data_IF_468220574201
#
_entry.id   IF_468220574201
#
_cell.length_a   1.000
_cell.length_b   1.000
_cell.length_c   1.000
_cell.angle_alpha   90.00
_cell.angle_beta   90.00
_cell.angle_gamma   90.00
#
_symmetry.space_group_name_H-M   'P 1'
#
loop_
_entity.id
_entity.type
_entity.pdbx_description
1 polymer ?
#
# COMPACT_ATOMS: atom_id res chain seq x y z
N UNK A 1 9.61 22.39 3.25
CA UNK A 1 9.88 20.96 3.25
C UNK A 1 8.52 20.68 4.37
N UNK A 2 7.50 19.98 3.20
CA UNK A 2 6.08 19.42 4.03
C UNK A 2 6.47 18.03 5.21
N UNK A 3 6.90 17.89 6.19
CA UNK A 3 7.72 16.55 6.44
C UNK A 3 5.66 15.56 6.63
N UNK A 4 6.16 14.38 5.40
CA UNK A 4 5.20 13.75 5.33
C UNK A 4 5.00 12.44 6.53
N UNK A 5 4.51 12.25 7.24
CA UNK A 5 4.15 11.27 8.70
C UNK A 5 3.88 10.04 8.57
N UNK A 6 4.94 9.14 7.46
CA UNK A 6 4.64 7.78 7.16
C UNK A 6 4.57 6.96 7.80
N UNK A 7 4.40 7.19 9.62
CA UNK A 7 3.97 6.23 10.65
C UNK A 7 3.32 4.97 10.91
N UNK A 8 2.83 5.43 10.20
CA UNK A 8 1.12 4.51 9.85
C UNK A 8 1.14 3.59 8.96
N UNK A 9 1.87 4.54 7.37
CA UNK A 9 2.27 3.66 6.29
C UNK A 9 2.13 1.88 6.50
N UNK A 10 1.72 1.38 5.17
CA UNK A 10 1.96 0.11 5.41
C UNK A 10 1.99 -0.53 3.68
N UNK A 11 2.63 -1.36 3.89
CA UNK A 11 2.29 -2.00 2.28
C UNK A 11 1.82 -3.54 2.11
N UNK A 12 0.63 -3.16 1.64
CA UNK A 12 0.02 -4.30 0.94
C UNK A 12 0.08 -4.83 -0.80
N UNK A 13 0.50 -6.80 -0.67
CA UNK A 13 -0.01 -6.82 -2.36
C UNK A 13 -1.35 -6.64 -2.47
N UNK A 14 -1.70 -6.07 -3.58
CA UNK A 14 -3.30 -5.92 -4.17
C UNK A 14 -3.62 -6.27 -5.57
N UNK A 15 -2.48 -6.49 -6.01
CA UNK A 15 -3.04 -7.09 -7.50
C UNK A 15 -1.52 -8.03 -8.36
N UNK A 16 -1.63 -8.54 -9.04
CA UNK A 16 -0.80 -9.74 -10.01
C UNK A 16 -1.12 -9.31 -11.66
N UNK A 17 -0.09 -10.07 -12.37
CA UNK A 17 -0.08 -10.61 -13.40
C UNK A 17 -0.56 -11.81 -13.49
N UNK A 18 -1.29 -11.77 -14.76
CA UNK A 18 -2.08 -13.34 -15.03
C UNK A 18 -3.48 -13.05 -15.38
N UNK A 19 -4.25 -14.08 -16.02
CA UNK A 19 -5.79 -14.50 -16.31
C UNK A 19 -6.09 -14.58 -14.71
N UNK A 20 -7.23 -13.40 -14.90
CA UNK A 20 -8.65 -13.06 -13.47
C UNK A 20 -9.85 -13.18 -13.97
N UNK A 21 -10.57 -13.95 -13.46
CA UNK A 21 -12.15 -13.63 -13.83
C UNK A 21 -12.99 -12.34 -12.59
N UNK A 22 -13.21 -11.17 -13.36
CA UNK A 22 -13.95 -9.89 -12.61
C UNK A 22 -15.22 -10.50 -12.55
N UNK A 23 -15.67 -9.91 -11.53
CA UNK A 23 -16.90 -10.04 -10.41
C UNK A 23 -17.78 -10.03 -11.73
N UNK A 24 -18.06 -9.31 -13.16
CA UNK A 24 -19.19 -9.69 -13.66
C UNK A 24 -19.18 -10.88 -14.50
N UNK A 25 -17.94 -12.14 -14.20
CA UNK A 25 -17.85 -13.21 -14.91
C UNK A 25 -17.00 -13.35 -16.24
N UNK A 26 -16.09 -12.32 -16.27
CA UNK A 26 -15.27 -12.06 -17.58
C UNK A 26 -14.20 -12.39 -17.75
N UNK A 27 -13.48 -13.38 -18.21
CA UNK A 27 -11.87 -13.66 -18.03
C UNK A 27 -10.87 -12.58 -18.70
N UNK A 28 -10.21 -11.79 -18.39
CA UNK A 28 -9.01 -10.30 -18.19
C UNK A 28 -8.09 -11.39 -18.12
N UNK A 29 -6.80 -11.14 -19.10
CA UNK A 29 -5.64 -11.75 -18.69
C UNK A 29 -4.77 -10.00 -18.93
N UNK A 30 -3.78 -9.74 -18.06
CA UNK A 30 -2.85 -8.90 -17.37
C UNK A 30 -1.30 -9.48 -17.54
N UNK A 31 -0.45 -8.42 -18.38
CA UNK A 31 0.53 -8.87 -18.89
C UNK A 31 1.38 -8.39 -17.84
N UNK A 32 2.75 -8.25 -17.25
CA UNK A 32 3.92 -7.40 -16.37
C UNK A 32 3.91 -6.06 -16.42
N UNK A 33 3.83 -5.80 -18.29
CA UNK A 33 3.43 -4.50 -18.47
C UNK A 33 2.40 -4.13 -18.17
N UNK A 34 1.20 -4.68 -17.81
CA UNK A 34 0.19 -3.65 -17.99
C UNK A 34 0.01 -3.86 -16.54
N UNK A 35 0.83 -4.20 -15.55
CA UNK A 35 0.82 -3.81 -14.11
C UNK A 35 1.55 -2.81 -13.69
N UNK A 36 2.95 -2.42 -14.45
CA UNK A 36 3.92 -1.49 -14.63
C UNK A 36 3.29 0.47 -15.01
N UNK A 37 2.49 -0.31 -15.88
CA UNK A 37 1.41 0.66 -16.76
C UNK A 37 0.50 1.11 -15.34
N UNK A 38 -0.42 0.43 -14.83
CA UNK A 38 -1.61 0.39 -13.87
C UNK A 38 -0.86 1.28 -12.55
N UNK A 39 0.72 0.85 -11.91
CA UNK A 39 1.49 1.81 -11.31
C UNK A 39 1.77 3.21 -11.66
N UNK A 40 2.51 3.48 -13.10
CA UNK A 40 2.82 4.37 -13.41
C UNK A 40 1.60 5.67 -13.56
N UNK A 41 0.18 5.00 -14.09
CA UNK A 41 -1.05 5.98 -14.22
C UNK A 41 -1.14 6.23 -12.78
N UNK A 42 -1.21 5.45 -11.96
CA UNK A 42 -1.98 5.74 -10.36
C UNK A 42 -1.06 7.21 -10.13
N UNK A 43 0.22 6.73 -9.92
CA UNK A 43 0.94 7.79 -9.42
C UNK A 43 1.53 9.17 -9.90
N UNK A 44 1.08 9.16 -11.76
CA UNK A 44 1.06 10.38 -12.31
C UNK A 44 -0.14 11.10 -11.96
N UNK A 45 -1.44 10.67 -12.04
CA UNK A 45 -2.41 11.42 -11.70
C UNK A 45 -2.77 11.51 -10.42
N UNK A 46 -2.27 10.14 -9.67
CA UNK A 46 -2.67 10.70 -7.61
C UNK A 46 -2.35 12.11 -7.29
N UNK A 47 -3.01 12.28 -6.33
CA UNK A 47 -2.81 13.57 -5.70
C UNK A 47 -3.36 13.66 -4.37
N UNK A 48 -2.42 14.25 -3.31
CA UNK A 48 -2.27 14.07 -1.90
C UNK A 48 -3.97 14.54 -1.54
N UNK A 49 -4.40 13.52 -0.76
CA UNK A 49 -5.78 13.48 -0.35
C UNK A 49 -6.85 13.27 -1.24
N UNK A 50 -6.79 12.73 -2.20
CA UNK A 50 -7.79 12.08 -3.44
C UNK A 50 -7.36 10.69 -3.62
N UNK A 51 -6.61 10.31 -2.78
CA UNK A 51 -5.87 8.34 -2.99
C UNK A 51 -7.45 7.44 -2.89
N UNK A 52 -7.30 6.56 -3.51
CA UNK A 52 -8.04 5.30 -3.80
C UNK A 52 -8.43 4.93 -2.47
N UNK A 53 -9.54 5.17 -1.91
CA UNK A 53 -9.89 4.82 -0.49
C UNK A 53 -9.83 3.37 0.11
N UNK A 54 -9.39 3.54 1.26
CA UNK A 54 -9.59 2.00 1.63
C UNK A 54 -10.95 1.30 2.36
N UNK A 55 -11.15 0.38 1.79
CA UNK A 55 -13.33 -0.14 2.05
C UNK A 55 -13.53 -1.28 2.90
N UNK A 56 -14.62 -1.39 3.15
CA UNK A 56 -14.41 -2.65 4.11
C UNK A 56 -15.73 -3.62 2.68
N UNK A 57 -15.02 -4.54 2.25
CA UNK A 57 -15.80 -4.73 1.02
C UNK A 57 -15.65 -4.06 -0.78
N UNK A 58 -16.39 -4.32 -1.48
CA UNK A 58 -16.79 -3.54 -2.57
C UNK A 58 -17.67 -2.34 -2.58
N UNK A 59 -18.23 -1.12 -1.89
CA UNK A 59 -19.03 -0.65 -2.01
C UNK A 59 -19.12 0.18 -3.51
N UNK A 60 -20.03 0.55 -3.55
CA UNK A 60 -20.34 0.95 -5.44
C UNK A 60 -20.38 2.66 -4.83
N UNK A 61 -20.15 3.27 -3.50
CA UNK A 61 -20.06 4.40 -3.65
C UNK A 61 -18.79 4.92 -3.20
N UNK A 62 -17.82 3.99 -2.71
CA UNK A 62 -16.28 3.79 -2.53
C UNK A 62 -16.72 4.46 -1.12
N UNK A 63 -17.17 4.56 -0.12
CA UNK A 63 -17.75 4.85 1.10
C UNK A 63 -17.99 3.58 2.33
N UNK A 64 -18.03 3.78 3.37
CA UNK A 64 -17.37 4.59 3.80
C UNK A 64 -15.45 4.15 3.63
N UNK A 65 -15.29 5.24 3.46
CA UNK A 65 -13.03 4.86 3.70
C UNK A 65 -12.84 5.20 4.84
N UNK A 66 -11.79 4.35 5.18
CA UNK A 66 -10.96 4.01 6.31
C UNK A 66 -9.32 3.38 6.38
N UNK A 67 -9.26 5.06 5.29
CA UNK A 67 -7.99 5.27 5.09
C UNK A 67 -7.54 5.44 3.40
N UNK A 68 -6.46 5.83 2.93
CA UNK A 68 -6.27 6.42 1.78
C UNK A 68 -5.31 5.18 1.32
N UNK A 69 -4.66 5.11 -0.13
CA UNK A 69 -3.92 4.50 -1.02
C UNK A 69 -2.62 5.62 -1.49
N UNK A 70 -2.15 5.99 -0.76
CA UNK A 70 -0.56 6.74 -0.90
C UNK A 70 0.41 6.48 -2.37
N UNK A 71 0.10 5.65 -2.32
CA UNK A 71 1.08 5.42 -4.04
C UNK A 71 1.04 3.85 -4.15
N UNK A 72 1.41 3.69 -5.51
CA UNK A 72 1.39 2.12 -6.27
C UNK A 72 3.00 2.25 -6.69
N UNK A 73 3.57 0.79 -5.82
CA UNK A 73 5.01 -0.06 -6.78
C UNK A 73 4.42 -1.09 -7.37
N UNK A 74 4.86 -1.41 -8.87
CA UNK A 74 5.03 -2.32 -9.13
C UNK A 74 6.06 -3.34 -9.32
N UNK A 75 6.16 -4.68 -9.26
CA UNK A 75 7.46 -5.43 -8.93
C UNK A 75 6.91 -6.54 -9.43
N UNK A 76 8.31 -6.84 -10.23
CA UNK A 76 8.12 -8.42 -10.79
C UNK A 76 6.48 -9.26 -11.40
N UNK A 77 5.98 -8.66 -11.85
CA UNK A 77 4.38 -8.62 -12.14
C UNK A 77 3.52 -8.60 -10.96
N UNK A 78 3.61 -8.14 -10.07
CA UNK A 78 2.89 -7.73 -8.98
C UNK A 78 2.54 -6.29 -8.80
N UNK A 79 1.84 -5.59 -7.93
CA UNK A 79 1.52 -4.81 -7.60
C UNK A 79 1.11 -4.57 -5.93
N UNK A 80 2.17 -3.73 -5.30
CA UNK A 80 1.34 -2.89 -4.15
C UNK A 80 1.04 -1.89 -3.90
N UNK A 81 0.33 -1.75 -2.87
CA UNK A 81 0.34 -0.53 -2.55
C UNK A 81 0.48 0.34 -1.26
N UNK A 82 0.76 1.30 -0.95
CA UNK A 82 1.03 2.15 0.27
C UNK A 82 -0.44 2.84 0.70
N UNK A 83 0.01 2.21 1.58
CA UNK A 83 -2.09 2.82 2.36
C UNK A 83 -1.04 3.10 3.85
N UNK A 84 -2.31 4.11 3.74
CA UNK A 84 -2.94 4.80 5.44
C UNK A 84 -3.82 4.30 6.07
N UNK A 85 -4.28 3.36 6.63
CA UNK A 85 -5.21 3.07 7.43
C UNK A 85 -5.94 3.80 8.41
N UNK A 86 -6.72 3.73 8.76
CA UNK A 86 -6.96 4.20 9.89
C UNK A 86 -7.27 3.62 11.39
N UNK A 87 -7.23 3.96 12.39
CA UNK A 87 -7.08 3.03 13.96
C UNK A 87 -8.58 1.70 13.47
N UNK A 88 -9.54 2.60 13.12
CA UNK A 88 -10.64 1.44 13.14
C UNK A 88 -9.78 0.29 12.10
N UNK A 89 -9.82 0.54 10.90
CA UNK A 89 -9.26 -0.47 9.90
C UNK A 89 -8.38 -1.41 10.72
N UNK A 90 -7.22 -0.77 11.48
CA UNK A 90 -6.49 -1.26 11.79
C UNK A 90 -6.78 -2.24 13.01
N UNK A 91 -7.28 -1.98 13.75
CA UNK A 91 -8.64 -2.49 14.85
C UNK A 91 -8.70 -3.91 14.22
N UNK A 92 -10.01 -3.69 13.31
CA UNK A 92 -10.40 -4.60 12.32
C UNK A 92 -9.88 -5.92 12.01
N UNK A 93 -8.19 -5.39 11.00
CA UNK A 93 -7.72 -6.64 10.57
C UNK A 93 -7.13 -7.58 11.49
N UNK A 94 -6.40 -6.71 12.64
CA UNK A 94 -5.99 -7.09 14.03
C UNK A 94 -6.47 -7.97 14.81
N UNK A 95 -8.03 -8.45 14.55
CA UNK A 95 -9.16 -9.13 15.22
C UNK A 95 -9.08 -10.15 14.08
N UNK A 96 -8.29 -10.35 12.93
CA UNK A 96 -8.39 -11.48 12.36
C UNK A 96 -9.72 -11.33 11.27
N UNK A 97 -10.73 -10.33 11.61
CA UNK A 97 -11.83 -10.27 10.94
C UNK A 97 -11.95 -10.08 9.28
N UNK A 98 -10.49 -9.28 8.59
CA UNK A 98 -10.96 -8.47 7.72
C UNK A 98 -9.17 -8.69 7.06
N UNK A 99 -8.90 -10.52 6.88
CA UNK A 99 -7.23 -10.41 6.31
C UNK A 99 -7.39 -10.27 4.90
N UNK A 100 -8.17 -10.88 4.39
CA UNK A 100 -8.14 -10.55 2.96
C UNK A 100 -8.11 -9.20 2.05
N UNK A 101 -7.53 -9.26 1.20
CA UNK A 101 -7.70 -8.00 0.20
C UNK A 101 -7.67 -8.03 -1.48
N UNK A 102 -8.76 -7.12 -1.92
CA UNK A 102 -8.89 -7.17 -3.41
C UNK A 102 -9.16 -5.62 -3.50
N UNK A 103 -8.46 -5.36 -4.72
CA UNK A 103 -8.30 -4.21 -5.77
C UNK A 103 -9.23 -4.41 -6.27
N UNK A 104 -10.66 -3.10 -6.67
CA UNK A 104 -11.24 -2.74 -7.45
C UNK A 104 -10.42 -1.37 -8.77
N UNK A 105 -10.35 -1.85 -9.99
CA UNK A 105 -10.08 -0.91 -10.80
C UNK A 105 -10.91 -0.29 -11.71
N UNK A 106 -10.73 0.78 -12.38
CA UNK A 106 -11.40 1.33 -13.67
C UNK A 106 -10.89 0.86 -14.72
N UNK A 107 -11.74 0.54 -16.16
CA UNK A 107 -11.35 -0.26 -17.03
C UNK A 107 -10.77 1.03 -17.97
N UNK A 108 -9.95 1.04 -18.89
CA UNK A 108 -9.61 2.01 -19.66
C UNK A 108 -10.45 1.89 -20.86
N UNK A 109 -10.78 3.42 -20.56
CA UNK A 109 -12.24 4.02 -21.59
C UNK A 109 -13.11 4.45 -20.63
N UNK A 110 -13.17 4.40 -19.36
CA UNK A 110 -14.69 4.34 -18.67
C UNK A 110 -14.71 5.83 -18.62
N UNK A 111 -15.17 6.69 -18.52
CA UNK A 111 -15.72 8.00 -18.21
C UNK A 111 -15.48 8.36 -16.64
N UNK A 112 -15.41 7.48 -15.75
CA UNK A 112 -15.04 7.70 -14.60
C UNK A 112 -12.94 7.48 -14.25
N UNK A 113 -12.65 7.15 -15.12
CA UNK A 113 -10.95 6.55 -14.74
C UNK A 113 -10.33 7.68 -15.14
N UNK A 114 -9.54 8.04 -14.18
CA UNK A 114 -8.81 9.75 -14.18
C UNK A 114 -7.34 9.43 -15.53
N UNK A 115 -7.33 7.72 -15.55
CA UNK A 115 -6.14 7.79 -16.27
C UNK A 115 -7.01 7.81 -18.33
N UNK A 116 -8.22 7.60 -18.32
CA UNK A 116 -8.56 8.20 -19.30
C UNK A 116 -8.62 6.33 -20.44
N UNK A 117 -8.00 6.18 -21.39
CA UNK A 117 -7.92 5.28 -22.13
C UNK A 117 -6.42 4.31 -21.99
N UNK A 118 -5.35 5.30 -21.40
CA UNK A 118 -4.17 5.19 -21.21
C UNK A 118 -3.94 3.58 -20.52
N UNK A 119 -4.66 3.66 -19.37
CA UNK A 119 -4.29 2.30 -18.28
C UNK A 119 -5.86 1.85 -17.21
N UNK A 120 -6.09 0.73 -16.94
CA UNK A 120 -6.41 0.25 -15.38
C UNK A 120 -6.20 1.31 -14.59
N UNK A 121 -7.04 2.20 -13.71
CA UNK A 121 -6.82 2.79 -12.36
C UNK A 121 -7.18 2.26 -11.70
N UNK A 122 -6.61 2.21 -10.22
CA UNK A 122 -6.62 2.51 -8.65
C UNK A 122 -8.19 2.85 -8.39
N UNK A 123 -9.26 2.06 -7.92
CA UNK A 123 -10.66 2.54 -7.90
C UNK A 123 -10.84 2.49 -6.21
N UNK A 124 -10.16 1.49 -5.70
CA UNK A 124 -10.35 1.42 -4.35
C UNK A 124 -9.66 0.27 -4.04
N UNK A 125 -9.02 -0.38 -2.42
CA UNK A 125 -8.93 -1.48 -2.15
C UNK A 125 -10.30 -2.10 -0.93
N UNK A 126 -10.77 -2.80 -1.29
CA UNK A 126 -11.95 -4.23 -0.46
C UNK A 126 -11.15 -4.92 0.82
N UNK A 127 -11.03 -4.40 1.77
CA UNK A 127 -10.80 -5.44 3.25
C UNK A 127 -11.89 -6.04 3.05
N UNK A 128 -11.95 -7.58 2.62
CA UNK A 128 -12.70 -8.25 3.12
C UNK A 128 -12.48 -9.51 4.06
N UNK A 129 -13.94 -9.38 4.36
CA UNK A 129 -13.75 -10.79 5.95
C UNK A 129 -14.19 -12.36 5.22
N UNK A 130 -15.35 -12.59 5.21
CA UNK A 130 -15.50 -14.29 5.44
C UNK A 130 -15.41 -13.90 3.60
N UNK A 131 -15.57 -13.58 2.39
CA UNK A 131 -15.79 -13.36 1.25
C UNK A 131 -14.20 -13.42 0.45
N UNK A 132 -14.28 -14.42 -0.18
CA UNK A 132 -12.55 -15.14 -0.74
C UNK A 132 -12.43 -14.25 -1.81
N UNK A 133 -11.13 -13.44 -2.04
CA UNK A 133 -10.35 -12.65 -2.96
C UNK A 133 -10.77 -12.85 -4.47
N UNK A 134 -10.79 -11.93 -5.28
CA UNK A 134 -11.19 -12.48 -6.99
C UNK A 134 -9.63 -13.42 -7.40
N UNK A 135 -8.42 -13.28 -6.69
CA UNK A 135 -7.46 -13.41 -7.08
C UNK A 135 -6.83 -14.48 -5.85
N UNK A 136 -7.07 -15.99 -6.32
CA UNK A 136 -6.60 -17.03 -5.52
C UNK A 136 -5.07 -16.92 -5.16
N UNK A 137 -5.02 -16.89 -3.67
CA UNK A 137 -3.61 -16.92 -2.92
C UNK A 137 -2.71 -15.39 -3.27
N UNK A 138 -3.51 -14.30 -3.04
CA UNK A 138 -3.27 -13.13 -2.71
C UNK A 138 -2.58 -13.81 -1.01
N UNK A 139 -1.04 -12.69 -0.81
CA UNK A 139 -1.11 -12.83 0.89
C UNK A 139 -2.28 -12.22 1.98
N UNK A 140 -2.18 -12.83 2.95
CA UNK A 140 -2.94 -12.66 3.80
C UNK A 140 -2.94 -11.11 4.24
N UNK A 141 -3.34 -9.63 4.38
CA UNK A 141 -2.62 -8.77 5.37
C UNK A 141 -3.09 -9.47 6.74
N UNK A 142 -1.35 -9.32 7.05
CA UNK A 142 -1.05 -9.21 8.67
C UNK A 142 -0.20 -8.05 8.81
N UNK A 143 -1.08 -6.78 9.52
CA UNK A 143 -0.38 -6.06 10.02
C UNK A 143 0.68 -6.08 11.09
N UNK A 144 1.71 -6.24 11.12
CA UNK A 144 3.14 -6.49 11.97
C UNK A 144 3.25 -5.35 12.34
N UNK A 145 3.16 -4.95 13.86
CA UNK A 145 3.49 -3.78 14.54
C UNK A 145 5.12 -4.70 14.51
N UNK A 146 5.68 -3.75 14.36
CA UNK A 146 7.31 -3.96 14.24
C UNK A 146 7.56 -3.67 15.76
N UNK A 147 6.99 -4.36 16.90
CA UNK A 147 7.80 -4.29 17.93
C UNK A 147 8.95 -4.69 18.46
N UNK A 148 9.69 -3.28 18.08
CA UNK A 148 11.10 -2.84 18.59
C UNK A 148 10.33 -2.09 20.19
N UNK A 149 10.23 -2.66 20.54
CA UNK A 149 9.67 -1.89 22.32
C UNK A 149 10.68 -0.70 22.17
N UNK A 150 10.23 0.35 21.94
CA UNK A 150 10.52 1.64 22.13
C UNK A 150 10.09 2.37 23.04
N UNK A 151 10.08 1.66 24.87
CA UNK A 151 9.52 2.20 25.95
C UNK A 151 10.43 3.25 26.18
N UNK A 152 9.37 4.29 26.31
CA UNK A 152 10.22 5.51 26.41
C UNK A 152 9.97 5.89 28.26
N UNK A 153 10.42 4.59 28.82
CA UNK A 153 10.28 4.71 30.36
C UNK A 153 11.65 5.80 30.69
N UNK A 154 11.45 6.74 31.42
CA UNK A 154 12.44 7.51 32.08
C UNK A 154 13.77 7.39 32.23
N UNK A 155 14.77 8.02 31.83
CA UNK A 155 16.12 7.58 32.53
C UNK A 155 16.78 6.71 32.44
N UNK A 156 17.32 6.47 31.30
CA UNK A 156 18.80 6.17 30.96
C UNK A 156 19.58 5.97 29.34
N UNK A 157 20.04 6.46 28.93
CA UNK A 157 20.88 7.42 27.79
C UNK A 157 21.39 5.55 27.40
N UNK A 158 20.84 4.90 26.41
CA UNK A 158 21.86 4.09 25.68
C UNK A 158 22.29 4.62 24.50
N UNK A 159 23.88 5.28 24.77
CA UNK A 159 24.43 5.32 23.24
C UNK A 159 25.03 4.00 21.87
N UNK A 160 24.67 4.05 20.87
CA UNK A 160 24.96 3.13 19.96
C UNK A 160 26.15 3.67 19.52
N UNK A 161 27.28 2.95 19.40
CA UNK A 161 28.78 3.15 18.17
C UNK A 161 28.39 3.06 16.89
N UNK A 162 28.39 4.12 16.33
CA UNK A 162 28.56 5.02 14.79
C UNK A 162 28.65 6.18 14.92
N UNK A 163 29.68 7.05 14.74
CA UNK A 163 29.68 8.44 14.99
C UNK A 163 28.67 9.42 14.08
N UNK A 164 27.03 9.46 14.57
CA UNK A 164 26.83 10.71 14.48
C UNK A 164 25.15 10.56 15.16
N UNK A 165 25.77 10.65 16.97
CA UNK A 165 25.21 11.00 18.09
C UNK A 165 24.05 11.90 17.41
N UNK A 166 22.78 11.81 17.56
CA UNK A 166 21.78 12.97 16.80
C UNK A 166 20.54 12.42 16.56
N UNK A 167 19.95 12.12 17.49
CA UNK A 167 18.66 11.73 17.30
C UNK A 167 17.99 10.68 16.71
N UNK A 168 17.74 9.58 16.14
CA UNK A 168 16.51 9.04 15.66
C UNK A 168 15.16 9.74 15.77
N UNK A 169 15.20 10.99 15.07
CA UNK A 169 13.93 11.35 14.57
C UNK A 169 12.86 10.25 14.18
N UNK A 170 11.70 10.63 14.71
CA UNK A 170 10.55 9.54 14.80
C UNK A 170 10.49 9.23 13.06
N UNK A 171 10.61 10.31 12.45
CA UNK A 171 10.55 10.69 11.30
C UNK A 171 10.99 9.27 10.04
N UNK A 172 12.79 9.64 11.08
CA UNK A 172 13.61 8.61 10.25
C UNK A 172 13.49 7.05 10.42
N UNK A 173 13.18 6.97 11.37
CA UNK A 173 12.82 5.36 12.36
C UNK A 173 11.29 5.32 11.19
N UNK A 174 9.81 5.93 10.80
CA UNK A 174 9.24 5.93 10.27
C UNK A 174 9.44 5.55 8.87
N UNK A 175 10.39 6.46 8.32
CA UNK A 175 11.07 5.67 7.07
C UNK A 175 11.94 4.82 6.89
N UNK A 176 12.97 4.27 7.83
CA UNK A 176 12.80 3.20 7.64
C UNK A 176 12.58 1.67 8.04
N UNK A 177 11.24 2.03 8.92
CA UNK A 177 10.10 0.89 8.86
C UNK A 177 9.63 0.81 7.75
N UNK A 178 9.54 1.54 6.72
CA UNK A 178 8.86 1.72 5.39
C UNK A 178 9.40 0.86 4.76
N UNK A 179 10.40 1.34 4.35
CA UNK A 179 11.73 0.96 3.52
C UNK A 179 11.42 -0.91 3.97
N UNK A 180 11.49 -0.90 5.23
CA UNK A 180 11.74 -2.09 5.62
C UNK A 180 10.89 -3.60 5.36
N UNK A 181 9.28 -2.69 5.44
CA UNK A 181 8.40 -3.42 5.08
C UNK A 181 8.15 -3.54 3.46
N UNK A 182 8.24 -2.60 2.37
CA UNK A 182 8.43 -2.40 1.13
C UNK A 182 9.52 -3.87 0.97
N UNK A 183 10.72 -3.68 1.07
CA UNK A 183 11.61 -4.86 1.34
C UNK A 183 11.05 -6.05 1.13
N UNK A 184 10.55 -6.31 2.39
CA UNK A 184 10.25 -7.95 3.10
C UNK A 184 8.66 -8.18 1.94
N UNK A 185 7.76 -7.08 1.25
CA UNK A 185 6.69 -7.36 0.83
C UNK A 185 7.13 -7.78 -0.73
N UNK A 186 8.25 -6.67 -1.35
CA UNK A 186 8.22 -7.25 -2.84
C UNK A 186 9.57 -7.81 -3.02
N UNK A 187 9.88 -8.52 -1.83
CA UNK A 187 11.19 -9.53 -1.61
C UNK A 187 12.40 -8.70 -2.23
N UNK A 188 12.71 -8.11 -2.10
CA UNK A 188 14.01 -7.13 -2.68
C UNK A 188 14.89 -6.34 -1.51
N UNK A 189 16.04 -5.89 -2.23
CA UNK A 189 16.86 -5.75 -1.27
C UNK A 189 16.93 -4.31 -0.34
N UNK A 190 17.06 -3.93 1.07
CA UNK A 190 17.03 -2.27 1.27
C UNK A 190 17.46 -1.12 0.27
N UNK A 191 18.70 -1.65 -0.45
CA UNK A 191 18.69 -0.22 -0.86
C UNK A 191 17.67 -0.09 -2.63
N UNK A 192 17.27 -1.20 -3.04
CA UNK A 192 16.60 -1.40 -3.65
C UNK A 192 15.00 -0.67 -3.61
N UNK A 193 14.33 -1.66 -2.12
CA UNK A 193 13.38 -0.72 -1.84
C UNK A 193 13.02 0.79 -1.33
N UNK A 194 14.61 1.20 -0.81
CA UNK A 194 14.85 2.49 -0.56
C UNK A 194 14.56 3.49 -1.99
N UNK A 195 15.01 2.86 -2.90
CA UNK A 195 15.25 3.44 -4.64
C UNK A 195 13.27 3.38 -4.74
N UNK A 196 12.86 2.34 -4.52
CA UNK A 196 10.95 2.08 -4.51
C UNK A 196 10.23 3.35 -3.82
N UNK A 197 11.13 3.53 -3.00
CA UNK A 197 9.77 4.62 -1.96
C UNK A 197 10.48 6.10 -2.16
N UNK A 198 11.54 6.42 -2.76
CA UNK A 198 12.12 7.73 -2.48
C UNK A 198 11.07 8.59 -3.40
N UNK A 199 10.25 8.33 -4.31
CA UNK A 199 9.53 9.34 -4.82
C UNK A 199 8.43 9.41 -4.01
N UNK A 200 7.84 8.59 -2.74
CA UNK A 200 6.47 8.88 -1.93
C UNK A 200 7.06 9.88 -0.89
N UNK A 201 8.10 9.20 -0.26
CA UNK A 201 8.76 9.89 1.06
C UNK A 201 9.47 11.47 0.60
N UNK A 202 10.28 11.44 -0.35
CA UNK A 202 10.72 13.22 -0.89
C UNK A 202 10.18 13.57 -1.94
N UNK A 203 9.39 13.46 -2.08
CA UNK A 203 8.23 14.62 -3.03
C UNK A 203 8.89 15.60 -2.95
N UNK A 204 8.87 16.61 -3.81
CA UNK A 204 9.25 18.03 -3.92
C UNK A 204 8.14 19.16 -3.62
#
# INVERSE_FOLDING_TARGET
MTNLNVGNWKTIEIFRAGTHTAMAGQEISFSDEDIDNMAAAYNGYHRTGYGAPLCLGHPASNSPAYGETTGLISKNGRLFALVKPDDTLLGLVRSGRYRKVSASFYKPGETSNPAGTGAWYLRHIGFLGSQPPAIKGLEQVEFMESCYPVCFGHNESHVYFSEFDGIADSQRAAQHLLIKDVSEACNVSYSEALTLTTPFIWSY
#
